data_IF_043385277842
#
_entry.id   IF_043385277842
#
_cell.length_a   1.000
_cell.length_b   1.000
_cell.length_c   1.000
_cell.angle_alpha   90.00
_cell.angle_beta   90.00
_cell.angle_gamma   90.00
#
_symmetry.space_group_name_H-M   'P 1'
#
loop_
_entity.id
_entity.type
_entity.pdbx_description
1 polymer ?
#
# COMPACT_ATOMS: atom_id res chain seq x y z
N UNK A 1 -17.74 -15.48 -7.11
CA UNK A 1 -16.91 -16.39 -7.87
C UNK A 1 -17.11 -17.95 -8.33
N UNK A 2 -18.47 -18.14 -7.29
CA UNK A 2 -18.86 -19.33 -8.36
C UNK A 2 -19.61 -19.58 -10.15
N UNK A 3 -19.59 -18.44 -10.65
CA UNK A 3 -19.43 -17.92 -11.80
C UNK A 3 -18.25 -18.18 -12.83
N UNK A 4 -17.25 -17.92 -12.00
CA UNK A 4 -15.83 -18.20 -12.82
C UNK A 4 -15.35 -19.85 -13.19
N UNK A 5 -16.33 -20.22 -12.32
CA UNK A 5 -15.99 -21.83 -12.64
C UNK A 5 -16.46 -22.37 -13.74
N UNK A 6 -17.96 -21.49 -14.76
CA UNK A 6 -18.24 -21.92 -15.87
C UNK A 6 -17.74 -20.72 -17.41
N UNK A 7 -17.21 -19.93 -16.57
CA UNK A 7 -16.69 -18.72 -17.59
C UNK A 7 -15.25 -18.47 -18.02
N UNK A 8 -14.68 -18.84 -16.62
CA UNK A 8 -13.13 -18.41 -16.99
C UNK A 8 -12.68 -17.06 -16.16
N UNK A 9 -12.41 -16.43 -17.45
CA UNK A 9 -12.33 -15.33 -16.80
C UNK A 9 -13.50 -13.94 -16.63
N UNK A 10 -13.62 -12.99 -15.18
CA UNK A 10 -14.51 -12.37 -15.21
C UNK A 10 -13.53 -10.89 -14.79
N UNK A 11 -14.52 -10.21 -15.45
CA UNK A 11 -14.05 -8.59 -15.20
C UNK A 11 -15.20 -7.97 -13.84
N UNK A 12 -14.61 -7.90 -12.96
CA UNK A 12 -15.54 -7.15 -11.90
C UNK A 12 -15.95 -5.55 -12.19
N UNK A 13 -17.21 -5.59 -12.60
CA UNK A 13 -17.97 -4.40 -12.71
C UNK A 13 -17.79 -3.33 -12.10
N UNK A 14 -17.12 -1.72 -12.52
CA UNK A 14 -17.57 -0.36 -11.22
C UNK A 14 -16.15 -0.40 -10.80
N UNK A 15 -14.99 -1.69 -11.30
CA UNK A 15 -13.55 -2.03 -10.27
C UNK A 15 -12.35 -1.25 -11.16
N UNK A 16 -12.74 -0.75 -12.00
CA UNK A 16 -11.15 -0.74 -13.20
C UNK A 16 -11.16 -1.61 -13.98
N UNK A 17 -9.42 -2.02 -13.73
CA UNK A 17 -8.91 -3.20 -14.57
C UNK A 17 -9.34 -4.32 -14.18
N UNK A 18 -10.15 -4.81 -13.01
CA UNK A 18 -9.91 -6.04 -12.12
C UNK A 18 -11.14 -7.28 -12.74
N UNK A 19 -10.02 -7.96 -12.89
CA UNK A 19 -10.76 -9.18 -12.78
C UNK A 19 -10.30 -10.76 -12.03
N UNK A 20 -11.41 -11.79 -12.18
CA UNK A 20 -11.08 -12.68 -11.01
C UNK A 20 -11.15 -14.29 -12.23
N UNK A 21 -10.57 -14.91 -11.46
CA UNK A 21 -10.36 -16.52 -11.84
C UNK A 21 -11.38 -17.42 -10.90
N UNK A 22 -11.26 -18.65 -11.39
CA UNK A 22 -11.77 -19.74 -10.01
C UNK A 22 -11.34 -19.42 -9.19
N UNK A 23 -9.55 -19.14 -9.08
CA UNK A 23 -8.73 -19.65 -8.07
C UNK A 23 -8.55 -18.13 -7.01
N UNK A 24 -9.16 -16.95 -7.94
CA UNK A 24 -8.65 -15.55 -7.29
C UNK A 24 -8.81 -15.24 -6.07
N UNK A 25 -9.99 -16.07 -4.92
CA UNK A 25 -10.38 -15.59 -4.14
C UNK A 25 -8.92 -16.27 -3.07
N UNK A 26 -9.30 -17.71 -2.95
CA UNK A 26 -8.03 -18.70 -2.41
C UNK A 26 -6.69 -17.92 -2.64
N UNK A 27 -6.46 -17.77 -3.70
CA UNK A 27 -4.99 -16.67 -4.11
C UNK A 27 -4.83 -15.16 -3.48
N UNK A 28 -6.07 -14.54 -3.14
CA UNK A 28 -6.09 -12.83 -2.51
C UNK A 28 -6.45 -13.86 -1.15
N UNK A 29 -7.00 -14.68 -0.42
CA UNK A 29 -6.55 -15.12 0.79
C UNK A 29 -5.22 -15.57 1.35
N UNK A 30 -4.17 -16.03 0.25
CA UNK A 30 -3.14 -16.84 0.53
C UNK A 30 -2.28 -14.86 0.55
N UNK A 31 -2.26 -14.06 -0.48
CA UNK A 31 -2.22 -12.76 -0.77
C UNK A 31 -2.21 -12.41 0.71
N UNK A 32 -3.24 -11.74 1.52
CA UNK A 32 -3.11 -11.33 2.51
C UNK A 32 -2.58 -12.40 4.07
N UNK A 33 -2.80 -13.28 4.16
CA UNK A 33 -2.06 -14.13 4.74
C UNK A 33 -1.01 -14.33 4.77
N UNK A 34 0.07 -13.70 3.78
CA UNK A 34 1.39 -13.82 3.85
C UNK A 34 1.83 -12.44 4.53
N UNK A 35 1.14 -11.22 4.39
CA UNK A 35 1.42 -10.32 5.19
C UNK A 35 1.18 -9.88 6.56
N UNK A 36 0.25 -11.19 7.24
CA UNK A 36 -0.30 -11.36 8.01
C UNK A 36 1.20 -12.08 8.74
N UNK A 37 1.65 -12.93 7.98
CA UNK A 37 2.80 -13.95 8.53
C UNK A 37 3.86 -13.02 8.72
N UNK A 38 4.10 -12.32 7.71
CA UNK A 38 5.20 -11.39 7.54
C UNK A 38 5.77 -10.44 8.88
N UNK A 39 4.42 -9.96 9.53
CA UNK A 39 4.35 -9.31 10.72
C UNK A 39 4.49 -9.83 12.10
N UNK A 40 3.84 -11.11 11.87
CA UNK A 40 4.46 -12.31 12.89
C UNK A 40 5.82 -12.50 12.86
N UNK A 41 6.27 -12.70 11.88
CA UNK A 41 7.87 -12.77 11.97
C UNK A 41 8.70 -11.63 12.03
N UNK A 42 8.53 -10.58 11.75
CA UNK A 42 9.15 -9.12 12.08
C UNK A 42 9.17 -9.38 13.87
N UNK A 43 8.14 -8.94 14.61
CA UNK A 43 7.85 -8.67 15.71
C UNK A 43 8.32 -10.00 16.31
N UNK A 44 7.88 -11.14 16.20
CA UNK A 44 9.09 -12.39 16.80
C UNK A 44 10.69 -11.89 16.95
N UNK A 45 11.15 -11.96 15.69
CA UNK A 45 12.66 -11.27 15.41
C UNK A 45 12.86 -10.39 16.12
N UNK A 46 11.97 -9.05 16.43
CA UNK A 46 12.50 -7.58 17.47
C UNK A 46 13.10 -8.15 18.39
N UNK A 47 11.67 -9.45 18.85
CA UNK A 47 11.48 -9.89 19.98
C UNK A 47 13.33 -10.17 21.07
N UNK A 48 13.85 -10.69 19.98
CA UNK A 48 15.20 -11.88 19.93
C UNK A 48 16.38 -10.56 19.40
N UNK A 49 15.81 -9.22 19.97
CA UNK A 49 17.41 -8.48 19.60
C UNK A 49 17.96 -8.11 17.95
N UNK A 50 17.23 -8.60 17.12
CA UNK A 50 17.34 -8.30 16.00
C UNK A 50 17.21 -6.90 15.30
N UNK A 51 18.10 -6.05 15.20
CA UNK A 51 17.89 -4.55 15.28
C UNK A 51 18.13 -3.71 14.01
N UNK A 52 17.49 -3.71 12.98
CA UNK A 52 15.97 -3.35 12.69
C UNK A 52 15.69 -4.92 11.90
N UNK A 53 14.56 -5.34 12.38
CA UNK A 53 14.44 -6.83 11.72
C UNK A 53 13.31 -6.50 10.74
N UNK A 54 13.73 -7.20 9.36
CA UNK A 54 13.39 -6.92 8.24
C UNK A 54 12.62 -8.15 7.72
N UNK A 55 11.64 -8.27 6.72
CA UNK A 55 11.08 -8.73 5.69
C UNK A 55 10.43 -8.54 4.84
N UNK A 56 10.38 -9.23 4.14
CA UNK A 56 9.30 -8.64 2.47
C UNK A 56 8.74 -9.86 1.73
N UNK A 57 7.14 -9.49 1.64
CA UNK A 57 6.02 -10.92 1.17
C UNK A 57 6.16 -10.29 -0.26
N UNK A 58 6.69 -11.57 -1.12
CA UNK A 58 6.26 -11.44 -2.31
C UNK A 58 4.75 -12.36 -2.39
N UNK A 59 3.85 -11.31 -2.98
CA UNK A 59 2.43 -11.55 -3.10
C UNK A 59 1.98 -11.13 -4.56
N UNK A 60 0.91 -11.73 -4.83
CA UNK A 60 -0.20 -12.09 -6.18
C UNK A 60 -1.44 -12.69 -5.59
N UNK A 61 -2.61 -11.80 -5.76
CA UNK A 61 -2.77 -10.32 -6.67
C UNK A 61 -2.12 -9.39 -5.21
N UNK A 62 -2.25 -8.07 -5.66
CA UNK A 62 -1.92 -6.93 -4.96
C UNK A 62 -3.14 -6.34 -4.18
N UNK A 63 -2.62 -6.03 -3.21
CA UNK A 63 -4.12 -4.81 -2.60
C UNK A 63 -4.04 -3.37 -2.43
N UNK A 64 -3.23 -2.53 -2.30
CA UNK A 64 -3.51 -1.40 -2.26
C UNK A 64 -4.52 -0.36 -2.33
N UNK A 65 -5.35 -0.77 -3.83
CA UNK A 65 -6.46 -0.02 -4.41
C UNK A 65 -7.75 -0.53 -4.07
N UNK A 66 -7.58 -1.64 -3.16
CA UNK A 66 -9.19 -2.60 -2.60
C UNK A 66 -9.58 -1.80 -1.43
N UNK A 67 -10.63 -0.94 -2.04
CA UNK A 67 -11.58 -0.18 -1.21
C UNK A 67 -12.34 -0.87 0.11
N UNK A 68 -12.88 -0.52 1.29
CA UNK A 68 -13.49 -1.13 2.15
C UNK A 68 -15.04 -1.87 1.28
N UNK A 69 -15.25 -1.13 0.47
CA UNK A 69 -16.46 -1.69 0.02
C UNK A 69 -16.17 -2.45 -1.34
N UNK A 70 -15.42 -2.86 -1.56
CA UNK A 70 -14.99 -4.07 -2.80
C UNK A 70 -13.64 -3.50 -3.41
N UNK A 71 -13.43 -4.81 -4.39
CA UNK A 71 -12.28 -4.61 -5.41
C UNK A 71 -11.60 -3.36 -6.36
N UNK A 72 -10.76 -2.93 -6.59
CA UNK A 72 -10.21 -2.10 -7.85
C UNK A 72 -8.67 -2.15 -8.45
N UNK A 73 -8.83 -2.05 -8.97
CA UNK A 73 -6.91 -1.78 -9.67
C UNK A 73 -6.31 -3.30 -9.47
N UNK A 74 -6.94 -4.30 -9.82
CA UNK A 74 -6.55 -5.46 -9.70
C UNK A 74 -6.04 -5.93 -7.91
N UNK A 75 -6.59 -5.38 -6.89
CA UNK A 75 -6.65 -5.42 -6.21
C UNK A 75 -8.06 -5.96 -5.68
N UNK A 76 -7.50 -7.65 -4.74
CA UNK A 76 -9.00 -8.11 -4.07
C UNK A 76 -9.71 -7.75 -2.77
N UNK A 77 -8.33 -7.67 -2.37
CA UNK A 77 -8.18 -7.46 -0.43
C UNK A 77 -6.77 -6.16 -0.11
N UNK A 78 -7.19 -5.71 0.33
CA UNK A 78 -6.49 -4.51 1.31
C UNK A 78 -5.24 -5.05 1.85
N UNK A 79 -4.48 -5.68 1.42
CA UNK A 79 -3.08 -6.68 1.92
C UNK A 79 -2.66 -5.69 3.23
N UNK A 80 -2.01 -4.73 2.88
CA UNK A 80 -1.12 -3.65 3.66
C UNK A 80 -2.11 -3.34 4.63
N UNK A 81 -3.57 -3.30 4.29
CA UNK A 81 -4.06 -2.71 5.38
C UNK A 81 -4.66 -3.58 6.96
N UNK A 82 -4.95 -4.93 5.97
CA UNK A 82 -4.90 -6.15 7.12
C UNK A 82 -4.06 -6.39 7.78
N UNK A 83 -2.88 -6.56 6.87
CA UNK A 83 -1.26 -6.56 7.84
C UNK A 83 -1.41 -4.90 8.53
N UNK A 84 -1.91 -4.40 8.87
CA UNK A 84 -1.82 -2.67 9.44
C UNK A 84 -2.53 -2.93 11.16
N UNK A 85 -3.79 -3.42 10.48
CA UNK A 85 -5.02 -3.27 11.70
C UNK A 85 -4.52 -4.67 12.14
N UNK A 86 -4.06 -5.77 11.82
CA UNK A 86 -3.92 -7.25 12.37
C UNK A 86 -2.45 -6.74 13.61
N UNK A 87 -1.25 -5.93 12.66
CA UNK A 87 -0.16 -5.34 13.65
C UNK A 87 -0.58 -4.87 15.21
N UNK A 88 -1.49 -3.93 15.03
CA UNK A 88 -2.43 -3.19 15.98
C UNK A 88 -2.97 -4.16 17.12
N UNK A 89 -3.86 -5.20 16.48
CA UNK A 89 -5.10 -6.47 17.34
C UNK A 89 -3.78 -6.97 17.72
N UNK A 90 -3.14 -8.05 17.26
CA UNK A 90 -2.39 -9.16 17.59
C UNK A 90 -1.24 -8.67 18.70
N UNK A 91 -0.53 -7.53 17.98
CA UNK A 91 0.65 -7.05 18.50
C UNK A 91 0.81 -6.20 19.23
N UNK A 92 -0.42 -5.03 19.59
CA UNK A 92 -0.50 -3.84 20.10
C UNK A 92 0.23 -2.98 19.73
N UNK A 93 0.96 -3.46 18.32
CA UNK A 93 1.77 -1.89 18.18
C UNK A 93 0.85 -0.28 17.72
N UNK A 94 0.69 -0.02 18.26
CA UNK A 94 -0.15 0.75 18.42
C UNK A 94 0.03 1.71 17.02
N UNK A 95 0.82 2.60 17.12
CA UNK A 95 1.62 3.55 15.49
C UNK A 95 2.04 2.66 14.62
N UNK A 96 1.23 2.70 13.28
CA UNK A 96 1.44 2.11 12.19
C UNK A 96 1.99 2.95 11.00
N UNK A 97 3.17 3.11 10.38
CA UNK A 97 2.90 3.84 9.36
C UNK A 97 3.19 2.90 8.04
N UNK A 98 2.86 3.21 6.76
CA UNK A 98 2.30 2.83 5.80
C UNK A 98 3.02 3.54 4.46
N UNK A 99 4.00 3.31 4.25
CA UNK A 99 5.11 4.24 2.59
C UNK A 99 4.05 3.04 1.59
N UNK A 100 4.00 3.85 0.53
CA UNK A 100 3.27 3.33 -0.28
C UNK A 100 4.32 4.36 -1.28
N UNK A 101 5.20 3.13 -2.68
CA UNK A 101 6.02 3.84 -3.21
C UNK A 101 5.35 3.22 -4.70
N UNK A 102 4.17 2.53 -4.64
CA UNK A 102 3.64 2.28 -6.40
C UNK A 102 3.22 3.37 -6.91
N UNK A 103 3.37 3.51 -8.71
CA UNK A 103 3.42 4.42 -9.31
C UNK A 103 1.87 5.24 -9.04
N UNK A 104 1.01 4.32 -8.99
CA UNK A 104 -0.14 4.59 -8.55
C UNK A 104 -0.61 4.88 -7.12
N UNK A 105 -2.07 5.85 -7.21
CA UNK A 105 -2.29 5.95 -5.72
C UNK A 105 -3.02 5.12 -4.69
N UNK A 106 -2.30 4.31 -3.62
CA UNK A 106 -2.84 3.21 -2.85
C UNK A 106 -4.37 3.86 -2.21
N UNK A 107 -5.05 3.93 -2.72
CA UNK A 107 -6.51 4.64 -2.23
C UNK A 107 -6.83 4.09 -1.29
N UNK A 108 -6.73 2.76 -1.84
CA UNK A 108 -7.99 1.64 -0.72
C UNK A 108 -7.10 1.65 0.72
N UNK A 109 -6.08 1.68 0.52
CA UNK A 109 -5.31 1.53 2.21
C UNK A 109 -5.77 3.24 2.46
N UNK A 110 -5.58 4.61 1.62
CA UNK A 110 -5.90 5.91 2.23
C UNK A 110 -7.39 6.07 3.04
N UNK A 111 -8.35 5.05 2.06
CA UNK A 111 -9.96 5.38 2.66
C UNK A 111 -10.54 4.64 3.74
N UNK A 112 -8.71 3.39 3.85
CA UNK A 112 -9.54 2.57 5.05
C UNK A 112 -9.08 2.97 6.38
N UNK A 113 -8.16 4.29 6.40
CA UNK A 113 -7.49 4.41 7.37
C UNK A 113 -8.05 6.25 7.78
N UNK A 114 -8.54 6.83 6.89
CA UNK A 114 -8.58 8.40 6.21
C UNK A 114 -8.93 9.13 7.36
N UNK A 115 -9.92 8.46 9.15
CA UNK A 115 -9.56 9.09 9.88
C UNK A 115 -9.14 8.36 11.60
N UNK A 116 -8.03 7.88 11.37
CA UNK A 116 -7.67 6.82 12.03
C UNK A 116 -6.43 8.25 12.25
N UNK A 117 -6.37 8.10 13.62
CA UNK A 117 -5.28 8.62 14.20
C UNK A 117 -3.74 7.71 14.22
N UNK A 118 -3.95 6.79 14.35
CA UNK A 118 -2.69 5.55 15.02
C UNK A 118 -1.91 4.62 13.59
N UNK A 119 -2.57 5.42 12.91
CA UNK A 119 -2.32 5.10 11.57
C UNK A 119 -1.85 6.09 10.38
N UNK A 120 -0.76 5.83 9.90
CA UNK A 120 -0.05 7.14 9.27
C UNK A 120 0.20 6.42 7.64
N UNK A 121 -0.69 6.91 7.09
CA UNK A 121 -0.98 6.26 5.64
C UNK A 121 0.06 7.67 4.56
N UNK A 122 1.06 7.29 3.56
CA UNK A 122 1.97 7.99 3.04
C UNK A 122 2.12 7.47 1.34
N UNK A 123 1.73 8.20 0.69
CA UNK A 123 2.06 7.72 -1.25
C UNK A 123 2.90 8.33 -1.84
N UNK A 124 3.79 8.23 -2.38
CA UNK A 124 4.41 9.14 -3.39
C UNK A 124 3.54 8.18 -4.90
N UNK A 125 2.77 9.09 -5.58
CA UNK A 125 2.26 8.33 -6.76
C UNK A 125 2.62 9.19 -8.07
N UNK A 126 2.19 8.61 -9.18
CA UNK A 126 2.12 9.98 -10.26
C UNK A 126 1.17 10.84 -10.61
N UNK A 127 1.32 11.90 -10.55
CA UNK A 127 0.34 12.86 -10.60
C UNK A 127 -0.88 12.54 -12.32
N UNK A 128 -1.66 12.27 -11.37
CA UNK A 128 -2.60 12.16 -12.22
C UNK A 128 -3.26 10.64 -12.87
N UNK A 129 -2.25 10.19 -12.82
CA UNK A 129 -2.17 8.47 -12.63
C UNK A 129 -3.49 8.10 -12.42
N UNK A 130 -3.80 6.40 -12.20
CA UNK A 130 -4.69 5.71 -11.84
C UNK A 130 -4.92 5.48 -10.35
N UNK A 131 -6.30 5.98 -9.54
CA UNK A 131 -6.91 6.07 -10.20
C UNK A 131 -8.15 7.56 -10.51
N UNK A 132 -6.81 8.88 -10.20
CA UNK A 132 -6.62 9.69 -10.04
C UNK A 132 -7.21 10.52 -8.68
N UNK A 133 -7.29 10.05 -7.97
CA UNK A 133 -7.14 10.35 -6.35
C UNK A 133 -5.67 10.52 -6.03
N UNK A 134 -5.15 10.70 -4.79
CA UNK A 134 -3.85 11.20 -4.35
C UNK A 134 -3.73 12.77 -4.26
N UNK A 135 -4.65 13.66 -3.50
CA UNK A 135 -4.85 15.20 -3.91
C UNK A 135 -3.90 15.29 -2.86
N UNK A 136 -2.78 16.04 -2.85
CA UNK A 136 -1.99 16.76 -1.76
C UNK A 136 -2.63 17.49 -0.81
N UNK A 137 -3.52 17.93 -0.92
CA UNK A 137 -4.66 18.53 0.15
C UNK A 137 -5.64 17.86 0.66
N UNK A 138 -5.60 16.38 0.53
CA UNK A 138 -6.54 15.28 1.53
C UNK A 138 -5.25 14.87 2.03
N UNK A 139 -5.29 15.23 3.53
CA UNK A 139 -4.96 15.13 4.79
C UNK A 139 -5.06 13.99 5.99
N UNK A 140 -6.69 13.88 5.60
CA UNK A 140 -6.95 12.51 6.40
C UNK A 140 -8.63 13.71 6.73
N UNK A 141 -9.08 13.06 7.78
CA UNK A 141 -10.40 13.84 8.51
C UNK A 141 -10.65 13.56 9.95
N UNK A 142 -11.07 14.45 10.86
CA UNK A 142 -11.49 13.56 12.43
C UNK A 142 -10.48 13.77 12.86
N UNK A 143 -10.65 12.42 13.77
CA UNK A 143 -9.09 12.02 14.39
C UNK A 143 -7.71 11.79 13.79
N UNK A 144 -8.04 11.37 12.11
CA UNK A 144 -6.78 11.17 11.05
C UNK A 144 -6.30 12.31 10.64
N UNK A 145 -7.14 13.46 10.49
CA UNK A 145 -6.26 14.85 10.36
C UNK A 145 -4.66 15.02 10.25
N UNK A 146 -3.96 15.09 9.33
CA UNK A 146 -2.78 14.88 9.35
C UNK A 146 -2.13 13.42 9.57
N UNK A 147 -2.59 12.49 9.44
CA UNK A 147 -1.71 10.92 9.65
C UNK A 147 -2.40 10.83 7.99
N UNK A 148 -2.74 11.18 6.85
CA UNK A 148 -2.67 10.95 5.58
C UNK A 148 -1.80 11.93 4.66
N UNK A 149 -0.43 11.75 3.83
CA UNK A 149 0.37 12.39 3.41
C UNK A 149 0.58 11.91 1.95
N UNK A 150 -0.47 12.86 1.23
CA UNK A 150 -0.14 12.51 -0.60
C UNK A 150 0.75 13.04 -0.90
N UNK A 151 1.93 12.86 -1.70
CA UNK A 151 3.16 13.11 -2.46
C UNK A 151 3.11 13.17 -4.38
N UNK A 152 1.80 13.69 -5.08
CA UNK A 152 1.65 13.48 -6.35
C UNK A 152 3.26 13.84 -7.08
N UNK A 153 3.98 13.28 -7.60
CA UNK A 153 4.96 13.44 -8.42
C UNK A 153 4.38 13.54 -10.01
N UNK A 154 4.89 14.39 -10.34
CA UNK A 154 5.29 15.01 -12.41
C UNK A 154 5.78 13.79 -12.75
N UNK A 155 4.83 13.05 -14.27
CA UNK A 155 5.60 12.53 -14.99
C UNK A 155 6.86 12.80 -15.61
N UNK A 156 7.86 11.51 -15.19
CA UNK A 156 9.18 12.36 -16.08
C UNK A 156 10.15 12.16 -14.15
N UNK A 157 9.83 12.54 -13.21
CA UNK A 157 10.24 12.11 -12.36
C UNK A 157 10.93 10.90 -11.74
N UNK A 158 12.23 11.40 -11.61
CA UNK A 158 13.13 10.01 -11.05
C UNK A 158 13.79 10.40 -10.19
N UNK A 159 14.91 9.41 -9.74
CA UNK A 159 15.59 9.05 -8.36
C UNK A 159 15.77 10.25 -7.79
N UNK A 160 16.24 11.66 -8.73
CA UNK A 160 16.52 12.54 -7.37
C UNK A 160 15.41 12.97 -6.90
N UNK A 161 14.60 13.06 -7.62
CA UNK A 161 13.01 13.62 -7.15
C UNK A 161 12.55 12.60 -5.68
N UNK A 162 12.67 11.48 -5.98
CA UNK A 162 12.13 10.55 -4.94
C UNK A 162 13.33 10.61 -4.23
N UNK A 163 14.56 11.05 -3.99
CA UNK A 163 15.50 11.34 -3.34
C UNK A 163 14.94 12.34 -1.82
N UNK A 164 14.58 13.58 -2.91
CA UNK A 164 14.44 14.44 -2.20
C UNK A 164 12.66 14.29 -1.46
N UNK A 165 12.29 14.04 -2.05
CA UNK A 165 11.01 13.27 -1.32
C UNK A 165 11.34 12.38 0.55
N UNK A 166 12.44 11.70 -0.06
CA UNK A 166 12.72 10.26 1.11
C UNK A 166 13.46 11.58 2.20
N UNK A 167 14.25 12.60 2.12
CA UNK A 167 14.89 13.40 2.85
C UNK A 167 13.95 14.45 3.47
N UNK A 168 13.46 14.85 2.68
CA UNK A 168 12.80 16.02 3.12
C UNK A 168 11.84 16.01 4.01
N UNK A 169 10.94 15.03 3.33
CA UNK A 169 9.55 14.41 3.84
C UNK A 169 9.20 13.33 4.16
N UNK A 170 9.56 12.10 3.73
CA UNK A 170 8.92 10.75 4.48
C UNK A 170 9.89 10.22 5.79
N UNK A 171 11.24 10.98 5.59
CA UNK A 171 12.34 10.41 6.56
C UNK A 171 11.84 11.13 8.09
N UNK A 172 11.83 12.91 7.82
CA UNK A 172 11.24 13.52 9.33
C UNK A 172 9.81 13.10 9.09
N UNK A 173 8.52 12.71 8.18
CA UNK A 173 7.47 12.53 8.75
C UNK A 173 7.14 10.90 10.01
N UNK A 174 8.50 9.99 9.37
CA UNK A 174 8.45 9.09 10.37
C UNK A 174 8.95 9.34 11.50
N UNK A 175 9.94 10.11 11.45
CA UNK A 175 10.61 10.69 13.09
C UNK A 175 9.44 11.39 13.85
N UNK A 176 8.49 12.40 12.85
CA UNK A 176 7.47 12.91 13.88
C UNK A 176 6.31 12.14 13.99
N UNK A 177 6.07 10.88 13.78
CA UNK A 177 4.91 9.76 13.70
C UNK A 177 5.44 8.66 14.77
N UNK A 178 6.93 8.75 14.79
CA UNK A 178 7.09 7.47 15.69
C UNK A 178 6.71 6.05 15.66
N UNK A 179 6.63 5.82 14.65
CA UNK A 179 5.89 4.24 14.34
C UNK A 179 6.54 3.21 15.08
N UNK A 180 5.72 2.52 15.29
CA UNK A 180 6.01 1.10 16.16
C UNK A 180 6.62 -0.06 15.23
N UNK A 181 6.10 0.34 14.18
CA UNK A 181 6.07 -0.76 12.61
C UNK A 181 6.14 -0.03 11.26
N UNK A 182 6.96 0.34 10.28
CA UNK A 182 6.67 0.31 9.47
C UNK A 182 6.22 -0.62 8.01
N UNK A 183 5.56 -0.88 7.49
CA UNK A 183 4.94 -1.23 6.34
C UNK A 183 4.83 -0.57 5.03
N UNK A 184 5.36 -1.80 3.91
CA UNK A 184 6.00 -0.56 2.73
C UNK A 184 5.06 -1.57 1.83
N UNK A 185 3.77 -1.12 0.94
CA UNK A 185 3.61 -1.43 -0.43
C UNK A 185 4.69 -0.84 -1.33
N UNK A 186 5.29 -2.02 -1.69
CA UNK A 186 6.30 -2.34 -2.77
C UNK A 186 6.06 -2.42 -4.06
N UNK A 187 5.24 -0.98 -4.84
CA UNK A 187 5.18 -1.04 -6.28
C UNK A 187 6.26 -1.25 -6.94
N UNK A 188 6.63 -2.00 -8.36
CA UNK A 188 7.96 -1.45 -8.70
C UNK A 188 7.53 -0.82 -10.53
N UNK A 189 6.49 -0.46 -10.56
CA UNK A 189 5.71 0.43 -12.04
C UNK A 189 6.38 1.83 -11.72
N UNK A 190 6.55 2.32 -11.27
CA UNK A 190 7.60 3.70 -11.33
C UNK A 190 8.98 3.45 -12.21
N UNK A 191 9.53 2.43 -12.26
CA UNK A 191 10.85 1.85 -12.76
C UNK A 191 10.25 2.54 -14.25
N UNK A 192 11.22 3.66 -15.04
CA UNK A 192 11.80 3.74 -16.27
C UNK A 192 10.97 2.63 -17.83
N UNK A 193 11.06 1.48 -17.00
CA UNK A 193 10.46 0.88 -17.94
C UNK A 193 9.48 0.13 -17.93
N UNK A 194 8.53 0.72 -17.49
CA UNK A 194 7.06 0.45 -16.90
C UNK A 194 6.02 0.57 -18.10
N UNK A 195 5.62 -0.15 -18.46
CA UNK A 195 4.05 0.76 -19.48
C UNK A 195 3.24 1.14 -19.12
N UNK A 196 2.90 1.26 -17.61
CA UNK A 196 1.55 1.99 -16.92
C UNK A 196 1.55 3.15 -16.44
N UNK A 197 2.73 3.82 -16.40
CA UNK A 197 3.43 5.13 -16.11
C UNK A 197 4.64 5.77 -16.57
N UNK A 198 4.83 6.96 -16.05
CA UNK A 198 5.91 7.69 -16.50
C UNK A 198 7.00 8.25 -15.58
N UNK A 199 7.00 7.89 -14.76
CA UNK A 199 8.33 8.05 -13.64
C UNK A 199 9.49 7.18 -14.16
N UNK A 200 10.50 8.11 -13.96
CA UNK A 200 11.90 7.12 -14.07
C UNK A 200 12.74 6.99 -13.20
N UNK A 201 12.47 6.21 -12.34
CA UNK A 201 13.13 5.34 -11.01
C UNK A 201 14.10 4.21 -11.76
N UNK A 202 15.28 4.44 -11.41
CA UNK A 202 16.17 3.48 -12.19
C UNK A 202 16.76 2.24 -11.00
N UNK A 203 17.37 1.13 -11.78
CA UNK A 203 17.79 0.14 -10.03
C UNK A 203 19.15 0.55 -10.01
N UNK A 204 19.55 1.48 -9.23
CA UNK A 204 20.82 1.85 -8.72
C UNK A 204 21.13 3.51 -8.64
#
# INVERSE_FOLDING_TARGET
MSKALDEGLIFIEGTGPTYATQTTFAESLLSAGAGITLVDSVVAASKLGLSPPLGFALIRPPGHHAVPEGPMGFCVFGNIAVAARYAQCQHGLKRVMIIDFDVHHGNGTCDAFYDDPDIFFLSTHQLGSYPGTGKMNLIGQGSGEGTTLNLPLPGGSGDYSMRCAFDEVIAPSAQRFKPDIILVSAGYDAHALDPLAGLQFTTG
#
